data_IF_192241791716
#
_entry.id   IF_192241791716
#
_cell.length_a   1.000
_cell.length_b   1.000
_cell.length_c   1.000
_cell.angle_alpha   90.00
_cell.angle_beta   90.00
_cell.angle_gamma   90.00
#
_symmetry.space_group_name_H-M   'P 1'
#
loop_
_entity.id
_entity.type
_entity.pdbx_description
1 polymer ?
#
# COMPACT_ATOMS: atom_id res chain seq x y z
N UNK A 1 22.00 -22.94 -1.15
CA UNK A 1 22.93 -22.82 -0.54
C UNK A 1 23.45 -21.95 -0.34
N UNK A 2 23.96 -21.10 -1.51
CA UNK A 2 24.03 -20.04 -1.87
C UNK A 2 23.02 -18.44 -1.64
N UNK A 3 22.13 -18.35 -1.30
CA UNK A 3 20.79 -17.64 -1.09
C UNK A 3 20.99 -17.57 0.38
N UNK A 4 21.09 -18.27 1.57
CA UNK A 4 21.35 -18.88 2.84
C UNK A 4 22.27 -17.96 3.25
N UNK A 5 23.78 -18.37 2.54
CA UNK A 5 24.91 -17.48 2.67
C UNK A 5 24.97 -16.31 2.33
N UNK A 6 24.35 -15.43 1.04
CA UNK A 6 23.99 -14.04 0.73
C UNK A 6 23.20 -13.79 1.73
N UNK A 7 22.37 -13.95 2.49
CA UNK A 7 21.31 -13.64 3.14
C UNK A 7 22.12 -13.27 4.85
N UNK A 8 23.12 -14.44 5.04
CA UNK A 8 23.71 -14.66 6.42
C UNK A 8 25.13 -13.50 5.90
N UNK A 9 25.09 -13.34 5.17
CA UNK A 9 26.45 -12.13 4.71
C UNK A 9 26.16 -10.36 4.62
N UNK A 10 24.40 -10.63 3.92
CA UNK A 10 24.11 -9.21 4.11
C UNK A 10 23.53 -9.30 5.60
N UNK A 11 23.36 -9.46 6.44
CA UNK A 11 23.33 -9.49 7.83
C UNK A 11 24.64 -8.97 8.59
N UNK A 12 25.42 -9.39 8.33
CA UNK A 12 26.69 -9.40 8.90
C UNK A 12 27.36 -8.42 8.50
N UNK A 13 26.97 -7.71 7.25
CA UNK A 13 27.45 -6.48 6.63
C UNK A 13 26.77 -5.48 7.20
N UNK A 14 25.55 -5.78 7.49
CA UNK A 14 25.01 -4.66 8.46
C UNK A 14 25.28 -4.13 9.62
N UNK A 15 25.50 -4.96 10.22
CA UNK A 15 26.33 -5.10 11.51
C UNK A 15 27.43 -4.39 11.88
N UNK A 16 28.36 -3.98 10.77
CA UNK A 16 29.68 -3.84 10.69
C UNK A 16 29.90 -1.96 10.27
N UNK A 17 28.28 -1.63 9.32
CA UNK A 17 27.98 -0.38 9.18
C UNK A 17 27.84 0.71 9.69
N UNK A 18 27.79 0.12 11.07
CA UNK A 18 27.44 1.21 12.35
C UNK A 18 28.33 2.13 13.07
N UNK A 19 29.60 1.56 12.39
CA UNK A 19 30.97 2.00 12.45
C UNK A 19 31.47 3.47 11.57
N UNK A 20 30.82 4.24 11.28
CA UNK A 20 31.40 5.24 10.36
C UNK A 20 29.94 6.42 9.74
N UNK A 21 30.11 7.52 11.12
CA UNK A 21 29.03 8.36 10.84
C UNK A 21 29.76 9.58 10.03
N UNK A 22 29.91 10.36 9.19
CA UNK A 22 30.09 11.57 8.47
C UNK A 22 29.42 11.95 7.53
N UNK A 23 28.70 13.17 7.62
CA UNK A 23 27.60 14.03 6.99
C UNK A 23 27.70 14.62 5.86
N UNK A 24 26.74 14.03 5.08
CA UNK A 24 26.73 14.48 3.51
C UNK A 24 24.56 14.59 3.32
N UNK A 25 23.83 15.60 3.90
CA UNK A 25 22.51 15.34 3.24
C UNK A 25 22.31 15.18 1.73
N UNK A 26 22.39 14.19 1.34
CA UNK A 26 21.57 14.67 0.01
C UNK A 26 20.03 13.88 0.27
N UNK A 27 19.02 14.49 0.04
CA UNK A 27 17.53 13.85 0.56
C UNK A 27 17.15 13.41 -1.10
N UNK A 28 17.01 12.25 -1.09
CA UNK A 28 16.56 11.49 -2.83
C UNK A 28 14.86 10.93 -2.29
N UNK A 29 13.93 12.02 -2.95
CA UNK A 29 12.72 11.17 -2.70
C UNK A 29 12.01 10.14 -3.98
N UNK A 30 12.87 9.20 -4.19
CA UNK A 30 12.64 8.50 -5.31
C UNK A 30 13.27 8.99 -7.12
N UNK A 31 12.50 8.64 -7.80
CA UNK A 31 13.17 9.50 -9.24
C UNK A 31 13.11 10.73 -9.36
N UNK A 32 12.78 11.77 -8.56
CA UNK A 32 13.04 12.84 -7.95
C UNK A 32 13.63 13.36 -7.40
N UNK A 33 15.18 14.28 -7.62
CA UNK A 33 15.80 15.17 -6.95
C UNK A 33 15.53 16.40 -6.66
N UNK A 34 15.51 16.23 -5.06
CA UNK A 34 16.07 17.99 -5.00
C UNK A 34 16.83 18.61 -5.55
N UNK A 35 16.32 20.19 -6.21
CA UNK A 35 17.08 20.67 -7.04
C UNK A 35 17.34 21.90 -6.52
N UNK A 36 16.23 22.09 -5.68
CA UNK A 36 16.34 24.10 -4.76
C UNK A 36 15.74 23.96 -3.30
N UNK A 37 16.40 24.00 -2.38
CA UNK A 37 15.79 24.39 -1.72
C UNK A 37 15.34 26.29 -1.38
N UNK A 38 14.53 25.57 -0.71
CA UNK A 38 13.75 27.09 0.12
C UNK A 38 13.14 27.74 -1.33
N UNK A 39 12.87 27.29 -1.79
CA UNK A 39 12.50 27.96 -3.52
C UNK A 39 11.11 26.80 -4.24
N UNK A 40 10.42 27.19 -5.04
CA UNK A 40 8.95 26.75 -5.33
C UNK A 40 9.09 27.31 -6.94
N UNK A 41 8.18 26.10 -7.60
CA UNK A 41 7.95 26.35 -8.89
C UNK A 41 6.43 27.38 -9.08
N UNK A 42 6.36 28.37 -9.78
CA UNK A 42 4.64 28.81 -9.59
C UNK A 42 4.55 29.02 -10.78
N UNK A 43 3.38 29.71 -10.93
CA UNK A 43 2.08 29.90 -12.02
C UNK A 43 1.99 28.49 -13.11
N UNK A 44 2.59 26.99 -12.47
CA UNK A 44 2.85 26.05 -13.42
C UNK A 44 1.92 25.07 -12.93
N UNK A 45 1.06 24.88 -11.27
CA UNK A 45 0.78 24.33 -10.28
C UNK A 45 -0.40 23.54 -11.25
N UNK A 46 -1.08 22.65 -11.20
CA UNK A 46 -1.89 21.57 -11.60
C UNK A 46 -2.49 20.81 -10.94
N UNK A 47 -2.25 20.58 -9.78
CA UNK A 47 -2.94 19.57 -8.53
C UNK A 47 -1.98 20.17 -7.62
N UNK A 48 -2.67 19.95 -6.41
CA UNK A 48 -2.33 20.22 -4.81
C UNK A 48 -2.96 18.85 -3.76
N UNK A 49 -1.82 18.37 -3.17
CA UNK A 49 -2.40 17.08 -2.31
C UNK A 49 -1.61 17.53 -0.58
N UNK A 50 -2.18 17.26 0.32
CA UNK A 50 -2.04 17.30 1.49
C UNK A 50 -1.36 15.69 1.33
N UNK A 51 -0.01 15.57 2.10
CA UNK A 51 0.90 14.28 2.31
C UNK A 51 1.50 14.02 3.44
N UNK A 52 1.99 13.02 4.07
CA UNK A 52 2.40 13.19 5.16
C UNK A 52 3.94 13.09 4.87
N UNK A 53 4.16 12.23 3.92
CA UNK A 53 5.47 11.91 3.54
C UNK A 53 5.89 12.49 1.94
N UNK A 54 7.22 13.24 2.08
CA UNK A 54 7.69 13.99 0.80
C UNK A 54 7.80 12.76 -0.17
N UNK A 55 8.00 11.72 -0.29
CA UNK A 55 7.95 10.62 -1.40
C UNK A 55 6.53 10.56 -1.78
N UNK A 56 5.22 10.65 -1.04
CA UNK A 56 3.94 10.65 -1.77
C UNK A 56 4.00 12.11 -2.98
N UNK A 57 4.42 13.19 -2.77
CA UNK A 57 4.60 14.17 -3.71
C UNK A 57 5.35 12.87 -5.27
N UNK A 58 6.29 13.16 -5.37
CA UNK A 58 6.81 11.75 -6.33
C UNK A 58 5.81 11.30 -7.42
N UNK A 59 5.13 10.23 -6.21
CA UNK A 59 3.94 9.26 -6.28
C UNK A 59 3.08 9.59 -7.53
N UNK A 60 2.37 11.06 -6.61
CA UNK A 60 1.33 11.96 -7.35
C UNK A 60 2.04 12.26 -8.45
N UNK A 61 2.82 12.90 -9.19
CA UNK A 61 3.30 13.29 -9.99
C UNK A 61 3.70 12.21 -11.48
N UNK A 62 4.61 10.97 -10.70
CA UNK A 62 4.25 9.80 -11.44
C UNK A 62 3.04 9.84 -12.01
N UNK A 63 1.90 9.63 -11.29
CA UNK A 63 0.69 9.12 -11.50
C UNK A 63 -0.33 10.23 -12.32
N UNK A 64 0.20 11.64 -12.66
CA UNK A 64 -0.53 12.91 -13.20
C UNK A 64 0.43 13.26 -14.57
N UNK A 65 -0.26 12.61 -15.62
CA UNK A 65 0.40 12.42 -16.77
C UNK A 65 0.57 14.38 -17.38
N UNK A 66 0.75 14.62 -17.05
CA UNK A 66 0.90 16.51 -17.14
C UNK A 66 1.89 16.79 -15.93
N UNK A 67 2.43 15.86 -14.90
CA UNK A 67 3.13 16.47 -14.23
C UNK A 67 5.16 16.14 -14.72
N UNK A 68 5.81 17.50 -14.95
CA UNK A 68 7.16 17.37 -15.40
C UNK A 68 7.40 17.34 -13.61
N UNK A 69 7.52 17.91 -12.59
CA UNK A 69 8.02 18.28 -11.26
C UNK A 69 6.83 18.53 -10.58
N UNK A 70 7.66 18.58 -8.89
CA UNK A 70 6.66 19.49 -7.80
C UNK A 70 7.34 20.31 -6.85
N UNK A 71 6.42 20.96 -6.18
CA UNK A 71 6.82 21.86 -4.89
C UNK A 71 6.34 21.05 -3.71
N UNK A 72 7.28 20.98 -2.60
CA UNK A 72 6.85 20.17 -1.17
C UNK A 72 6.68 21.91 0.03
N UNK A 73 6.06 21.42 -0.11
CA UNK A 73 5.77 22.63 1.23
C UNK A 73 5.63 22.32 2.44
N UNK A 74 6.18 22.67 3.72
CA UNK A 74 5.65 22.12 4.91
C UNK A 74 4.61 22.94 5.25
N UNK A 75 3.55 22.14 6.11
CA UNK A 75 2.62 23.10 6.52
C UNK A 75 2.86 22.63 8.16
N UNK A 76 2.84 21.41 8.54
CA UNK A 76 2.76 21.36 10.31
C UNK A 76 4.50 20.12 10.41
N UNK A 77 4.44 19.83 11.24
CA UNK A 77 5.29 19.03 11.80
C UNK A 77 5.34 17.89 11.49
N UNK A 78 3.94 17.21 10.57
CA UNK A 78 4.38 16.02 10.34
C UNK A 78 3.47 16.26 8.91
N UNK A 79 2.98 17.29 7.88
CA UNK A 79 2.16 17.57 6.64
C UNK A 79 3.10 18.14 5.61
N UNK A 80 2.94 17.64 4.57
CA UNK A 80 3.95 18.86 3.59
C UNK A 80 2.24 18.67 2.70
N UNK A 81 2.31 20.14 1.81
CA UNK A 81 1.81 20.29 0.76
C UNK A 81 2.53 19.83 -0.62
N UNK A 82 2.03 18.62 -1.13
CA UNK A 82 2.74 18.93 -2.84
C UNK A 82 2.14 19.37 -3.95
N UNK A 83 2.55 20.49 -4.73
CA UNK A 83 2.26 20.88 -5.39
C UNK A 83 2.64 20.22 -6.80
N UNK A 84 1.67 19.67 -7.74
CA UNK A 84 2.72 19.28 -8.99
C UNK A 84 2.84 20.11 -10.11
N UNK A 85 3.37 20.40 -10.91
CA UNK A 85 3.85 21.34 -11.63
C UNK A 85 3.90 20.76 -13.13
N UNK A 86 3.35 21.20 -14.14
CA UNK A 86 3.34 20.76 -15.39
C UNK A 86 4.34 21.47 -16.25
N UNK A 87 5.31 22.00 -15.89
CA UNK A 87 6.92 22.08 -16.29
C UNK A 87 8.01 21.98 -15.52
N UNK A 88 9.44 22.06 -16.03
CA UNK A 88 10.43 21.92 -14.88
C UNK A 88 10.66 23.58 -14.81
N UNK A 89 11.61 23.44 -14.01
CA UNK A 89 12.40 24.80 -13.85
C UNK A 89 13.60 25.21 -15.14
N UNK A 90 14.12 24.04 -15.87
CA UNK A 90 14.85 24.13 -16.59
C UNK A 90 14.08 24.79 -17.83
N UNK A 91 12.64 24.34 -17.77
CA UNK A 91 11.24 24.99 -18.62
C UNK A 91 10.72 26.32 -18.43
N UNK A 92 10.91 26.61 -17.26
CA UNK A 92 10.40 27.83 -16.94
C UNK A 92 10.88 28.43 -15.46
N UNK A 93 12.68 28.72 -15.96
CA UNK A 93 13.51 29.62 -14.94
C UNK A 93 12.84 30.61 -14.24
N UNK A 94 12.11 31.44 -14.78
CA UNK A 94 11.60 32.98 -14.34
C UNK A 94 10.21 32.84 -13.52
N UNK A 95 9.38 31.41 -13.25
CA UNK A 95 9.06 31.09 -12.29
C UNK A 95 9.18 30.57 -11.49
N UNK A 96 10.91 29.92 -10.87
CA UNK A 96 10.95 29.36 -9.97
C UNK A 96 11.48 30.98 -8.64
N UNK A 97 10.32 30.70 -7.84
CA UNK A 97 10.48 31.83 -6.51
C UNK A 97 11.10 31.57 -5.76
N UNK A 98 11.78 32.44 -4.41
CA UNK A 98 11.87 31.95 -3.33
C UNK A 98 11.08 31.97 -2.26
N UNK A 99 11.08 30.76 -1.71
CA UNK A 99 9.61 30.45 -0.27
C UNK A 99 10.70 29.62 0.67
N UNK A 100 10.43 29.94 1.97
CA UNK A 100 11.34 29.63 3.36
C UNK A 100 10.84 28.38 3.38
N UNK A 101 9.26 28.15 3.39
CA UNK A 101 9.31 26.79 3.28
C UNK A 101 8.80 25.30 2.33
N UNK A 102 9.33 26.14 1.01
CA UNK A 102 8.99 25.43 0.39
C UNK A 102 10.19 24.43 -0.29
N UNK A 103 10.26 23.04 -1.15
CA UNK A 103 11.22 22.92 -1.75
C UNK A 103 11.02 22.20 -3.28
N UNK A 104 11.61 22.22 -4.02
CA UNK A 104 11.40 22.40 -5.56
C UNK A 104 12.22 21.02 -5.73
N UNK A 105 11.19 19.81 -6.92
CA UNK A 105 11.84 18.64 -6.73
C UNK A 105 11.41 18.58 -8.36
N UNK A 106 12.44 17.73 -9.25
CA UNK A 106 12.69 17.75 -10.65
C UNK A 106 12.94 15.95 -11.03
N UNK A 107 12.85 15.98 -11.94
CA UNK A 107 13.46 14.63 -12.59
C UNK A 107 14.84 14.13 -12.62
N UNK A 108 14.85 13.37 -12.45
CA UNK A 108 16.43 12.45 -12.75
C UNK A 108 17.03 13.10 -14.12
N UNK A 109 18.27 13.30 -14.60
CA UNK A 109 18.96 13.73 -15.38
C UNK A 109 18.78 12.48 -16.14
N UNK A 110 18.36 11.29 -16.08
CA UNK A 110 17.71 10.13 -16.84
C UNK A 110 16.81 10.34 -17.97
N UNK A 111 16.31 11.43 -18.59
CA UNK A 111 15.05 12.06 -19.68
C UNK A 111 14.58 10.42 -19.85
N UNK A 112 15.37 9.76 -20.41
CA UNK A 112 15.30 8.62 -21.48
C UNK A 112 14.38 7.75 -20.52
N UNK A 113 14.64 7.30 -18.87
CA UNK A 113 14.36 6.82 -18.49
C UNK A 113 12.89 6.84 -18.02
N UNK A 114 12.92 8.22 -17.07
CA UNK A 114 11.68 9.04 -16.97
C UNK A 114 10.35 8.76 -18.29
N UNK A 115 10.94 9.33 -19.48
CA UNK A 115 9.90 9.11 -20.47
C UNK A 115 9.53 7.66 -20.59
N UNK A 116 9.93 7.20 -21.02
CA UNK A 116 9.79 5.78 -20.70
C UNK A 116 8.66 5.35 -19.80
N UNK A 117 8.89 5.87 -18.67
CA UNK A 117 8.65 5.34 -17.18
C UNK A 117 6.89 5.97 -17.32
N UNK A 118 6.46 7.41 -17.45
CA UNK A 118 5.68 7.76 -17.62
C UNK A 118 4.46 7.39 -18.88
N UNK A 119 5.11 6.83 -19.88
CA UNK A 119 4.39 6.41 -21.07
C UNK A 119 3.71 4.84 -20.75
N UNK A 120 4.44 3.73 -19.45
CA UNK A 120 4.36 2.61 -18.86
C UNK A 120 3.36 3.20 -17.67
N UNK A 121 3.58 4.01 -17.39
CA UNK A 121 2.20 4.21 -15.70
C UNK A 121 0.88 4.42 -16.81
N UNK A 122 0.93 5.40 -17.79
CA UNK A 122 -0.49 6.29 -18.60
C UNK A 122 -0.86 5.12 -19.12
N UNK A 123 -0.40 3.90 -19.61
CA UNK A 123 -0.40 2.56 -20.41
C UNK A 123 -1.48 1.96 -19.70
N UNK A 124 -0.52 1.94 -18.34
CA UNK A 124 -0.99 1.44 -17.23
C UNK A 124 -2.83 1.70 -16.56
N UNK A 125 -3.14 3.24 -16.45
CA UNK A 125 -3.97 3.80 -16.35
C UNK A 125 -5.13 3.40 -17.35
N UNK A 126 -4.91 2.99 -19.10
CA UNK A 126 -5.54 3.41 -20.02
C UNK A 126 -6.31 2.08 -20.63
N UNK A 127 -5.96 1.32 -19.50
CA UNK A 127 -6.33 -0.23 -19.88
C UNK A 127 -7.35 -1.57 -19.91
N UNK A 128 -8.78 -1.08 -20.00
CA UNK A 128 -9.75 -2.31 -19.59
C UNK A 128 -9.93 -2.77 -21.32
N UNK A 129 -9.06 -2.28 -22.48
CA UNK A 129 -8.81 -3.48 -23.17
C UNK A 129 -7.33 -3.87 -23.77
N UNK A 130 -7.49 -4.71 -24.88
CA UNK A 130 -6.39 -5.85 -25.25
C UNK A 130 -5.26 -4.91 -25.93
N UNK A 131 -4.41 -5.92 -25.82
CA UNK A 131 -2.52 -5.13 -26.41
C UNK A 131 -2.64 -6.11 -27.55
N UNK A 132 -2.28 -5.47 -28.63
CA UNK A 132 -2.03 -5.36 -30.12
C UNK A 132 -0.56 -6.06 -29.65
N UNK A 133 0.05 -7.19 -30.05
CA UNK A 133 1.44 -8.30 -29.75
C UNK A 133 2.30 -7.31 -30.47
N UNK A 134 2.36 -6.91 -32.14
CA UNK A 134 3.50 -6.31 -32.79
C UNK A 134 3.89 -4.81 -31.87
N UNK A 135 3.84 -4.13 -31.36
CA UNK A 135 4.40 -3.00 -30.41
C UNK A 135 5.18 -3.66 -29.17
N UNK A 136 4.94 -4.57 -29.06
CA UNK A 136 5.49 -4.98 -27.43
C UNK A 136 7.66 -5.30 -28.46
N UNK A 137 7.68 -5.28 -29.58
CA UNK A 137 8.79 -5.44 -30.52
C UNK A 137 9.94 -4.03 -30.73
N UNK A 138 8.93 -2.95 -30.26
CA UNK A 138 9.43 -1.07 -30.14
C UNK A 138 9.71 -1.16 -28.67
N UNK A 139 9.59 -2.00 -27.95
CA UNK A 139 10.29 -2.08 -26.52
C UNK A 139 11.48 -2.97 -25.80
N UNK A 140 11.79 -4.22 -26.88
CA UNK A 140 12.96 -4.71 -26.89
C UNK A 140 13.73 -4.13 -27.61
N UNK A 141 14.06 -2.73 -28.67
CA UNK A 141 15.07 -2.17 -28.97
C UNK A 141 15.79 -1.47 -28.07
N UNK A 142 15.57 -1.44 -26.66
CA UNK A 142 16.12 -0.73 -25.84
C UNK A 142 17.12 -1.57 -25.36
N UNK A 143 17.66 -2.90 -25.82
CA UNK A 143 18.90 -3.51 -26.04
C UNK A 143 20.24 -2.80 -26.90
N UNK A 144 20.37 -1.83 -27.44
CA UNK A 144 21.17 -1.50 -27.96
C UNK A 144 21.73 0.15 -27.72
N UNK A 145 21.50 0.14 -26.16
CA UNK A 145 22.43 1.08 -25.53
C UNK A 145 23.66 0.56 -25.36
N UNK A 146 24.38 0.25 -26.03
CA UNK A 146 26.05 0.26 -26.01
C UNK A 146 26.67 1.35 -26.81
N UNK A 147 26.15 2.53 -26.78
CA UNK A 147 27.29 3.62 -27.68
C UNK A 147 28.90 3.70 -26.98
N UNK A 148 29.69 3.62 -27.68
CA UNK A 148 30.95 3.95 -27.64
C UNK A 148 31.30 5.10 -25.72
N UNK A 149 31.92 4.45 -24.79
CA UNK A 149 32.36 6.32 -24.17
C UNK A 149 32.99 7.10 -24.71
N UNK A 150 32.79 8.36 -24.95
CA UNK A 150 33.41 9.32 -24.96
C UNK A 150 34.61 9.90 -23.82
N UNK A 151 35.40 9.51 -23.84
CA UNK A 151 36.54 9.87 -22.75
C UNK A 151 36.80 11.91 -23.19
N UNK A 152 35.71 12.56 -22.58
CA UNK A 152 36.16 13.59 -22.81
C UNK A 152 37.18 13.81 -21.29
N UNK A 153 38.64 14.21 -21.50
CA UNK A 153 39.36 14.71 -20.49
C UNK A 153 38.95 15.71 -19.39
N UNK A 154 38.92 15.82 -18.49
CA UNK A 154 38.70 16.95 -17.39
C UNK A 154 40.42 17.02 -16.73
N UNK A 155 40.72 18.42 -17.55
CA UNK A 155 42.16 19.17 -17.19
C UNK A 155 42.14 19.40 -16.08
N UNK A 156 43.33 18.90 -15.25
CA UNK A 156 44.16 20.00 -14.24
C UNK A 156 44.65 21.09 -14.20
N UNK A 157 44.14 21.91 -12.63
CA UNK A 157 44.60 22.86 -12.65
C UNK A 157 45.60 22.57 -11.86
N UNK A 158 47.43 22.90 -12.13
CA UNK A 158 48.15 22.69 -11.27
C UNK A 158 47.61 23.58 -9.90
N UNK A 159 48.23 22.80 -8.60
CA UNK A 159 49.15 23.42 -7.67
C UNK A 159 49.54 22.45 -6.93
N UNK A 160 50.79 23.15 -6.65
CA UNK A 160 52.11 22.09 -5.64
C UNK A 160 51.58 22.49 -4.43
N UNK A 161 51.48 21.17 -3.36
CA UNK A 161 51.88 21.26 -1.42
C UNK A 161 50.75 20.94 -0.93
N UNK A 162 51.28 20.18 -0.02
CA UNK A 162 50.73 19.57 1.19
C UNK A 162 49.23 18.18 1.17
N UNK A 163 50.31 16.89 1.48
CA UNK A 163 49.61 16.00 2.46
C UNK A 163 48.05 15.92 2.40
N UNK A 164 47.30 14.60 1.59
CA UNK A 164 46.48 14.23 2.27
C UNK A 164 46.50 12.65 1.42
N UNK A 165 46.55 11.65 1.79
CA UNK A 165 46.17 9.85 1.66
C UNK A 165 45.25 9.83 0.76
N UNK A 166 45.57 9.23 -0.61
CA UNK A 166 44.20 9.01 -1.52
C UNK A 166 43.70 7.97 -1.15
N UNK A 167 42.07 7.94 -0.79
CA UNK A 167 40.81 7.30 -0.80
C UNK A 167 40.26 6.57 -2.41
N UNK A 168 39.97 5.28 -2.43
CA UNK A 168 39.33 4.68 -3.44
C UNK A 168 37.88 4.95 -3.97
N UNK A 169 38.10 5.25 -5.32
CA UNK A 169 36.58 5.73 -6.65
C UNK A 169 35.20 5.04 -5.74
N UNK A 170 34.24 5.83 -5.50
CA UNK A 170 32.65 5.54 -5.30
C UNK A 170 31.89 6.02 -6.54
N UNK A 171 31.77 5.12 -7.90
CA UNK A 171 30.63 6.05 -8.62
C UNK A 171 29.87 4.80 -9.57
N UNK A 172 30.30 3.54 -9.61
CA UNK A 172 29.50 2.73 -10.07
C UNK A 172 28.93 1.63 -9.61
N UNK A 173 28.76 1.86 -8.26
CA UNK A 173 28.10 0.83 -7.72
C UNK A 173 26.88 0.77 -7.16
N UNK A 174 26.25 2.28 -7.35
CA UNK A 174 25.15 2.97 -6.92
C UNK A 174 23.70 2.91 -8.24
N UNK A 175 24.31 2.74 -9.47
CA UNK A 175 23.25 3.25 -10.30
C UNK A 175 22.55 1.34 -10.10
N UNK A 176 23.36 0.54 -10.91
CA UNK A 176 22.65 -0.73 -11.10
C UNK A 176 21.52 -1.47 -9.47
N UNK A 177 21.81 -0.97 -8.47
CA UNK A 177 20.98 -1.10 -7.09
C UNK A 177 19.57 -0.60 -7.45
N UNK A 178 19.59 0.84 -8.09
CA UNK A 178 18.83 1.38 -8.32
C UNK A 178 18.03 0.72 -9.60
N UNK A 179 18.11 0.53 -10.24
CA UNK A 179 18.46 -0.32 -11.77
C UNK A 179 17.19 -1.43 -11.31
N UNK A 180 17.92 -1.99 -10.46
CA UNK A 180 17.69 -3.69 -9.92
C UNK A 180 15.66 -3.74 -9.17
N UNK A 181 15.82 -2.72 -8.13
CA UNK A 181 14.98 -2.13 -7.62
C UNK A 181 13.60 -1.73 -8.10
N UNK A 182 13.37 -0.71 -8.90
CA UNK A 182 13.04 -0.63 -9.77
C UNK A 182 12.62 -1.45 -11.17
N UNK A 183 13.27 -2.26 -11.60
CA UNK A 183 12.76 -3.16 -12.90
C UNK A 183 12.18 -4.24 -11.73
N UNK A 184 12.28 -4.50 -10.48
CA UNK A 184 11.25 -5.23 -9.73
C UNK A 184 9.56 -4.86 -9.31
N UNK A 185 10.05 -3.41 -8.74
CA UNK A 185 8.63 -2.56 -9.05
C UNK A 185 7.83 -2.90 -10.30
N UNK A 186 8.67 -2.34 -11.34
CA UNK A 186 7.96 -2.63 -12.49
C UNK A 186 7.19 -4.08 -12.98
N UNK A 187 7.95 -4.79 -12.52
CA UNK A 187 7.76 -5.95 -12.60
C UNK A 187 6.46 -6.82 -11.65
N UNK A 188 6.53 -6.17 -10.99
CA UNK A 188 5.52 -6.41 -9.91
C UNK A 188 4.01 -5.60 -10.10
N UNK A 189 3.98 -4.68 -10.65
CA UNK A 189 3.14 -3.53 -10.99
C UNK A 189 2.83 -4.30 -12.79
N UNK A 190 3.07 -4.47 -13.52
CA UNK A 190 3.14 -5.09 -15.11
C UNK A 190 2.75 -6.49 -14.92
N UNK A 191 2.90 -6.75 -13.91
CA UNK A 191 2.08 -8.58 -13.65
C UNK A 191 0.14 -8.42 -13.57
N UNK A 192 -0.30 -7.14 -13.74
CA UNK A 192 -2.00 -6.86 -13.88
C UNK A 192 -1.86 -7.10 -15.68
N UNK A 193 -1.16 -7.73 -16.25
CA UNK A 193 -1.45 -7.81 -17.60
C UNK A 193 -2.44 -9.18 -17.65
N UNK A 194 -3.45 -9.47 -17.93
CA UNK A 194 -4.15 -10.71 -18.54
C UNK A 194 -3.40 -11.78 -19.59
N UNK A 195 -3.26 -12.87 -19.34
CA UNK A 195 -2.91 -13.71 -20.07
C UNK A 195 -1.51 -13.55 -20.74
N UNK A 196 -0.71 -14.52 -19.67
CA UNK A 196 0.24 -15.20 -20.10
C UNK A 196 -0.23 -16.98 -20.18
N UNK A 197 -0.64 -17.58 -21.03
CA UNK A 197 -0.65 -19.08 -20.99
C UNK A 197 0.32 -19.45 -21.75
N UNK A 198 0.89 -19.97 -21.18
CA UNK A 198 1.96 -20.59 -21.94
C UNK A 198 1.45 -22.22 -22.14
N UNK A 199 1.22 -23.17 -23.34
CA UNK A 199 0.80 -24.42 -23.21
C UNK A 199 1.60 -25.56 -22.09
N UNK A 200 0.42 -26.38 -21.82
CA UNK A 200 0.59 -27.15 -20.89
C UNK A 200 1.99 -28.34 -21.38
N UNK A 201 2.00 -28.15 -22.37
CA UNK A 201 2.85 -29.16 -23.08
C UNK A 201 4.21 -29.58 -22.88
N UNK A 202 4.75 -28.02 -22.34
CA UNK A 202 6.11 -27.24 -21.96
C UNK A 202 6.81 -27.89 -20.63
N UNK A 203 5.60 -28.40 -19.70
CA UNK A 203 6.10 -28.68 -18.57
C UNK A 203 6.43 -29.93 -18.10
N UNK A 204 5.80 -30.98 -18.97
CA UNK A 204 5.60 -33.00 -18.82
C UNK A 204 6.95 -32.94 -19.13
N UNK A 205 8.52 -32.36 -19.56
CA UNK A 205 9.54 -32.75 -19.54
C UNK A 205 10.40 -32.75 -18.63
N UNK A 206 10.31 -31.87 -17.18
CA UNK A 206 11.30 -31.69 -16.71
C UNK A 206 11.36 -32.33 -15.72
N UNK A 207 10.95 -33.75 -15.21
CA UNK A 207 11.05 -34.88 -14.56
C UNK A 207 11.02 -35.89 -15.20
N UNK A 208 12.69 -36.68 -15.75
CA UNK A 208 13.61 -37.30 -14.70
C UNK A 208 14.78 -36.89 -15.17
N UNK A 209 15.94 -35.59 -14.46
CA UNK A 209 17.34 -35.61 -14.43
C UNK A 209 17.61 -34.46 -13.48
N UNK A 210 17.14 -35.09 -12.34
CA UNK A 210 17.37 -34.24 -11.14
C UNK A 210 17.54 -34.88 -10.50
N UNK A 211 18.93 -35.78 -10.44
CA UNK A 211 19.82 -36.27 -9.11
C UNK A 211 21.04 -36.06 -10.32
N UNK A 212 22.18 -35.32 -9.10
CA UNK A 212 23.64 -35.33 -9.55
C UNK A 212 24.43 -34.32 -10.66
N UNK A 213 23.62 -33.07 -10.58
CA UNK A 213 24.52 -31.89 -10.86
C UNK A 213 24.61 -30.74 -10.12
N UNK A 214 26.15 -29.86 -9.92
CA UNK A 214 25.89 -29.17 -8.75
C UNK A 214 25.71 -27.79 -8.95
N UNK A 215 24.83 -27.31 -8.13
CA UNK A 215 24.07 -26.32 -8.51
C UNK A 215 25.02 -24.90 -9.09
N UNK A 216 25.05 -24.49 -10.34
CA UNK A 216 26.21 -23.55 -10.38
C UNK A 216 25.41 -22.45 -11.76
N UNK A 217 24.25 -22.31 -11.74
CA UNK A 217 23.86 -21.88 -13.02
C UNK A 217 22.63 -20.78 -12.30
N UNK A 218 22.87 -19.76 -12.76
CA UNK A 218 21.91 -18.89 -11.91
C UNK A 218 20.24 -18.62 -12.94
N UNK A 219 20.16 -18.97 -14.08
CA UNK A 219 18.72 -19.19 -14.80
C UNK A 219 18.32 -19.91 -14.17
N UNK A 220 18.56 -21.34 -13.57
CA UNK A 220 18.04 -21.93 -12.95
C UNK A 220 16.83 -21.43 -11.60
N UNK A 221 18.04 -20.62 -10.75
CA UNK A 221 17.51 -19.83 -9.14
C UNK A 221 16.38 -18.76 -9.82
N UNK A 222 16.49 -18.05 -11.17
CA UNK A 222 15.52 -17.37 -11.58
C UNK A 222 14.34 -17.83 -11.78
N UNK A 223 13.97 -19.40 -12.00
CA UNK A 223 13.17 -19.78 -13.08
C UNK A 223 12.48 -19.75 -11.25
N UNK A 224 13.06 -20.38 -10.12
CA UNK A 224 12.50 -20.62 -8.80
C UNK A 224 11.32 -19.17 -9.01
N UNK A 225 12.63 -18.12 -8.60
CA UNK A 225 12.38 -16.68 -7.97
C UNK A 225 11.45 -15.87 -9.11
N UNK A 226 11.16 -16.11 -10.06
CA UNK A 226 9.78 -15.78 -11.19
C UNK A 226 9.08 -16.01 -10.97
N UNK A 227 8.80 -17.33 -10.27
CA UNK A 227 7.08 -18.46 -10.16
C UNK A 227 6.40 -17.62 -8.95
N UNK A 228 7.56 -16.96 -8.08
CA UNK A 228 6.57 -16.29 -6.62
C UNK A 228 6.76 -15.03 -7.24
N UNK A 229 6.03 -14.56 -8.18
CA UNK A 229 4.58 -13.28 -8.53
C UNK A 229 4.07 -12.84 -6.44
N UNK A 230 5.05 -11.86 -5.97
CA UNK A 230 4.89 -11.71 -4.26
C UNK A 230 3.25 -11.18 -4.25
N UNK A 231 1.98 -11.91 -4.67
CA UNK A 231 1.26 -11.55 -3.86
C UNK A 231 1.00 -11.40 -2.49
N UNK A 232 0.02 -10.09 -2.01
CA UNK A 232 -0.11 -9.89 -0.52
C UNK A 232 -0.95 -10.66 -0.05
N UNK A 233 -1.03 -11.43 1.39
CA UNK A 233 -1.68 -11.76 1.65
C UNK A 233 -3.02 -11.42 2.28
N UNK A 234 -2.93 -10.07 2.50
CA UNK A 234 -3.70 -8.96 2.87
C UNK A 234 -3.25 -8.02 3.11
N UNK A 235 -3.55 -6.65 3.11
CA UNK A 235 -3.45 -5.18 3.52
C UNK A 235 -1.86 -4.83 4.13
N UNK A 236 -2.14 -5.57 5.23
CA UNK A 236 -1.43 -5.71 6.54
C UNK A 236 0.04 -5.96 6.18
N UNK A 237 -0.23 -7.50 5.29
CA UNK A 237 1.02 -7.90 4.77
C UNK A 237 1.84 -6.95 3.40
N UNK A 238 1.08 -6.34 2.70
CA UNK A 238 1.26 -5.71 1.56
C UNK A 238 2.02 -3.99 1.95
N UNK A 239 0.95 -3.73 3.68
CA UNK A 239 1.53 -2.18 4.08
C UNK A 239 3.06 -2.89 4.43
N UNK A 240 3.38 -3.92 5.34
CA UNK A 240 4.66 -4.21 5.82
C UNK A 240 6.04 -4.44 4.69
N UNK A 241 5.46 -5.15 3.79
CA UNK A 241 6.78 -5.05 2.86
C UNK A 241 6.64 -3.86 2.06
N UNK A 242 5.95 -3.00 1.91
CA UNK A 242 5.57 -1.82 0.58
C UNK A 242 5.14 -0.28 2.22
N UNK A 243 5.88 -0.06 2.97
CA UNK A 243 5.40 1.11 4.34
C UNK A 243 5.07 2.05 3.15
N UNK A 244 6.01 2.54 2.03
CA UNK A 244 5.18 3.72 1.21
C UNK A 244 4.30 3.79 0.54
N UNK A 245 3.41 2.72 -0.11
CA UNK A 245 2.31 2.34 -0.75
C UNK A 245 1.38 3.38 -0.35
N UNK A 246 0.39 4.29 -1.29
CA UNK A 246 -0.54 5.21 -1.09
C UNK A 246 -2.08 4.31 -0.62
N UNK A 247 -2.95 4.86 0.47
CA UNK A 247 -4.07 4.13 -0.57
C UNK A 247 -4.90 3.95 -1.24
N UNK A 248 -5.38 2.54 -1.63
CA UNK A 248 -6.00 2.56 -3.20
C UNK A 248 -6.19 1.40 -3.41
N UNK A 249 -6.88 0.63 -4.19
CA UNK A 249 -7.15 -0.73 -4.94
C UNK A 249 -6.08 -1.49 -5.24
N UNK A 250 -5.74 -2.72 -4.31
CA UNK A 250 -4.68 -3.57 -4.45
C UNK A 250 -5.29 -5.29 -4.58
N UNK A 251 -4.60 -5.94 -5.53
CA UNK A 251 -5.22 -7.37 -5.85
C UNK A 251 -4.52 -8.11 -4.33
N UNK A 252 -4.93 -8.74 -3.74
CA UNK A 252 -4.95 -9.69 -2.40
C UNK A 252 -5.51 -11.09 -2.66
N UNK A 253 -3.76 -11.57 -2.38
CA UNK A 253 -3.95 -13.36 -2.11
C UNK A 253 -4.20 -14.24 -1.00
N UNK A 254 -4.84 -14.58 0.12
CA UNK A 254 -4.74 -14.75 1.20
C UNK A 254 -4.39 -15.91 1.49
N UNK A 255 -4.44 -17.09 0.17
CA UNK A 255 -3.99 -18.86 0.76
C UNK A 255 -2.41 -18.90 0.15
N UNK A 256 -1.90 -18.02 -0.04
CA UNK A 256 -0.34 -17.86 -1.20
C UNK A 256 -0.25 -19.27 -1.56
N UNK A 257 -1.46 -19.87 -2.17
CA UNK A 257 -1.73 -21.22 -3.10
C UNK A 257 -2.11 -20.86 -4.50
N UNK A 258 -2.73 -21.10 -5.08
CA UNK A 258 -3.34 -20.36 -6.53
C UNK A 258 -3.47 -19.34 -6.80
N UNK A 259 -3.47 -18.50 -7.36
CA UNK A 259 -3.58 -17.06 -7.26
C UNK A 259 -5.12 -17.25 -8.30
N UNK A 260 -5.72 -17.97 -8.68
CA UNK A 260 -6.81 -17.95 -8.86
C UNK A 260 -7.84 -17.28 -8.08
N UNK A 261 -7.19 -17.56 -6.95
CA UNK A 261 -9.14 -16.76 -5.94
C UNK A 261 -8.43 -15.49 -5.18
N UNK A 262 -7.13 -14.69 -6.07
CA UNK A 262 -6.73 -13.32 -5.50
C UNK A 262 -8.24 -12.55 -5.65
N UNK A 263 -8.49 -11.46 -5.14
CA UNK A 263 -9.45 -10.46 -5.90
C UNK A 263 -8.96 -8.85 -5.30
N UNK A 264 -9.90 -8.52 -5.80
CA UNK A 264 -9.30 -6.30 -5.43
C UNK A 264 -9.77 -6.18 -3.91
N UNK A 265 -9.05 -5.61 -3.05
CA UNK A 265 -9.66 -4.92 -2.11
C UNK A 265 -9.13 -3.42 -2.07
N UNK A 266 -9.79 -2.88 -1.59
CA UNK A 266 -9.36 -1.38 -1.16
C UNK A 266 -8.22 -1.08 0.47
N UNK A 267 -7.02 -1.00 0.10
CA UNK A 267 -6.00 -1.42 1.26
C UNK A 267 -6.10 0.51 1.99
N UNK A 268 -6.79 0.59 3.09
CA UNK A 268 -6.11 2.16 3.60
C UNK A 268 -4.38 1.63 4.49
N UNK A 269 -3.98 2.54 3.77
CA UNK A 269 -2.65 2.51 3.96
C UNK A 269 -2.25 3.60 4.96
N UNK A 270 -2.55 4.74 5.64
CA UNK A 270 -2.50 6.05 5.78
C UNK A 270 -3.16 5.56 7.54
N UNK A 271 -4.19 5.49 7.27
CA UNK A 271 -5.30 5.87 8.76
C UNK A 271 -4.86 4.63 10.08
N UNK A 272 -4.97 5.46 11.00
CA UNK A 272 -4.74 4.64 12.43
C UNK A 272 -3.50 3.77 12.23
N UNK A 273 -2.47 4.08 11.38
CA UNK A 273 -0.82 3.08 11.01
C UNK A 273 -1.27 2.32 9.86
N UNK A 274 -2.32 2.32 8.96
CA UNK A 274 -2.43 1.57 7.71
C UNK A 274 -2.76 0.44 7.98
N UNK A 275 -2.41 -0.40 6.93
CA UNK A 275 -2.66 -1.76 6.32
C UNK A 275 -4.01 -2.56 6.59
N UNK A 276 -5.03 -1.52 6.57
CA UNK A 276 -5.99 -2.02 6.82
C UNK A 276 -7.01 -2.33 5.20
N UNK A 277 -7.38 -4.08 5.35
CA UNK A 277 -8.65 -4.41 4.38
C UNK A 277 -9.92 -4.12 4.34
N UNK A 278 -9.89 -3.09 3.32
CA UNK A 278 -11.85 -2.57 3.95
C UNK A 278 -12.66 -3.43 3.32
N UNK A 279 -13.70 -4.15 4.00
CA UNK A 279 -14.49 -4.94 3.68
C UNK A 279 -15.64 -4.81 3.23
N UNK A 280 -16.20 -3.44 3.94
CA UNK A 280 -17.87 -2.82 2.87
C UNK A 280 -17.41 -1.54 3.33
N UNK A 281 -18.72 -1.07 2.40
CA UNK A 281 -18.90 0.61 3.28
C UNK A 281 -20.57 0.49 2.77
N UNK A 282 -21.43 1.16 3.85
CA UNK A 282 -22.88 1.39 3.68
C UNK A 282 -23.34 2.20 4.86
N UNK A 283 -24.60 2.12 4.16
CA UNK A 283 -25.41 3.41 5.32
C UNK A 283 -26.83 3.09 5.81
N UNK A 284 -26.93 1.59 5.21
CA UNK A 284 -27.87 0.48 6.18
C UNK A 284 -27.94 -0.48 6.17
N UNK A 285 -27.05 -1.86 5.01
CA UNK A 285 -27.31 -2.88 5.26
C UNK A 285 -26.04 -3.09 4.57
N UNK A 286 -25.24 -4.78 5.19
CA UNK A 286 -24.07 -5.22 4.50
C UNK A 286 -24.14 -6.97 4.81
N UNK A 287 -23.89 -7.16 4.24
CA UNK A 287 -24.10 -9.36 4.55
C UNK A 287 -22.67 -9.27 4.20
N UNK A 288 -21.33 -9.23 4.62
CA UNK A 288 -19.85 -9.31 4.11
C UNK A 288 -19.34 -10.79 4.05
N UNK A 289 -20.42 -12.06 5.04
CA UNK A 289 -20.28 -13.02 4.90
C UNK A 289 -20.83 -13.45 3.06
N UNK A 290 -22.06 -12.67 2.44
CA UNK A 290 -22.26 -13.36 1.16
C UNK A 290 -21.95 -12.49 -0.06
N UNK A 291 -21.98 -10.75 0.58
CA UNK A 291 -21.62 -9.85 -0.13
C UNK A 291 -19.95 -9.31 -0.68
N UNK A 292 -19.31 -10.34 -1.02
CA UNK A 292 -17.68 -10.20 -0.64
C UNK A 292 -17.53 -9.63 -2.32
N UNK A 293 -18.35 -9.33 -3.56
CA UNK A 293 -17.63 -8.97 -5.06
C UNK A 293 -17.50 -7.48 -4.80
N UNK A 294 -15.99 -7.50 -5.10
CA UNK A 294 -16.05 -6.22 -5.91
C UNK A 294 -16.45 -5.48 -7.02
N UNK A 295 -17.40 -4.17 -6.93
CA UNK A 295 -17.73 -3.92 -8.12
C UNK A 295 -17.38 -2.33 -8.14
N UNK A 296 -16.74 -2.11 -9.72
CA UNK A 296 -16.28 -0.42 -9.32
C UNK A 296 -16.77 0.19 -9.69
N UNK A 297 -18.10 -0.01 -9.72
CA UNK A 297 -18.99 1.50 -9.79
C UNK A 297 -19.54 1.68 -8.46
N UNK A 298 -18.99 0.97 -6.96
CA UNK A 298 -19.30 0.94 -6.21
C UNK A 298 -18.04 1.47 -5.25
N UNK A 299 -17.15 2.68 -5.69
CA UNK A 299 -15.90 2.36 -4.88
C UNK A 299 -15.74 2.37 -3.54
N UNK A 300 -14.50 2.04 -2.99
CA UNK A 300 -14.66 2.11 -1.18
C UNK A 300 -15.26 3.76 -1.05
N UNK A 301 -15.75 4.24 -0.20
CA UNK A 301 -16.19 5.17 0.57
C UNK A 301 -17.29 5.97 -0.22
N UNK A 302 -18.15 4.75 -1.02
CA UNK A 302 -19.36 4.92 -1.26
C UNK A 302 -20.13 3.82 -1.00
N UNK A 303 -21.11 4.14 -0.79
CA UNK A 303 -22.93 3.21 -0.05
C UNK A 303 -23.01 1.96 -1.47
N UNK A 304 -23.17 0.27 -1.15
CA UNK A 304 -22.54 -0.30 -1.93
C UNK A 304 -20.87 -1.17 -1.63
N UNK A 305 -19.94 -0.76 -1.38
CA UNK A 305 -19.00 -1.44 -1.54
C UNK A 305 -18.44 -2.37 -0.98
N UNK A 306 -18.09 -3.58 -1.62
CA UNK A 306 -17.54 -4.93 -1.00
C UNK A 306 -16.58 -5.32 -1.35
N UNK A 307 -15.94 -6.43 -0.22
CA UNK A 307 -14.45 -6.88 -1.11
C UNK A 307 -14.56 -8.06 -0.13
N UNK A 308 -14.42 -9.36 -0.37
CA UNK A 308 -13.72 -10.51 -0.11
C UNK A 308 -13.21 -10.66 1.41
N UNK A 309 -13.39 -10.27 2.63
CA UNK A 309 -12.72 -10.16 3.67
C UNK A 309 -12.88 -11.74 4.24
N UNK A 310 -13.60 -12.28 3.80
CA UNK A 310 -14.05 -13.76 4.89
C UNK A 310 -12.84 -14.74 4.95
N UNK A 311 -11.70 -14.96 4.11
CA UNK A 311 -10.34 -15.65 3.92
C UNK A 311 -9.70 -15.26 5.29
N UNK A 312 -9.62 -13.82 5.32
CA UNK A 312 -8.68 -12.87 6.63
C UNK A 312 -8.49 -13.81 8.05
N UNK A 313 -7.43 -13.31 8.43
CA UNK A 313 -7.64 -13.09 9.74
C UNK A 313 -7.22 -11.71 10.54
N UNK A 314 -7.83 -11.64 11.51
CA UNK A 314 -7.72 -10.48 12.87
C UNK A 314 -7.77 -10.35 13.60
N UNK A 315 -7.19 -9.65 14.20
CA UNK A 315 -7.32 -8.80 15.60
C UNK A 315 -7.04 -7.47 16.11
N UNK A 316 -7.62 -6.58 14.91
CA UNK A 316 -7.82 -5.68 14.87
C UNK A 316 -8.75 -5.24 13.74
N UNK A 317 -10.02 -4.37 14.17
CA UNK A 317 -11.01 -4.03 13.47
C UNK A 317 -11.56 -2.54 13.00
N UNK A 318 -11.61 -1.74 12.23
CA UNK A 318 -12.04 -0.57 12.21
C UNK A 318 -13.09 -0.12 12.14
N UNK A 319 -13.76 0.89 12.43
CA UNK A 319 -15.01 1.38 11.44
C UNK A 319 -14.94 2.97 11.05
N UNK A 320 -15.34 3.17 10.22
CA UNK A 320 -14.84 4.54 9.60
C UNK A 320 -16.14 5.49 9.47
N UNK A 321 -16.70 6.81 9.39
CA UNK A 321 -17.43 7.71 9.02
C UNK A 321 -17.10 8.90 9.00
N UNK A 322 -16.59 9.05 7.43
CA UNK A 322 -16.09 10.45 7.00
C UNK A 322 -14.20 10.38 7.50
N UNK A 323 -14.03 11.44 8.27
CA UNK A 323 -12.32 11.51 8.61
C UNK A 323 -12.56 10.88 10.08
N UNK A 324 -13.76 10.35 10.42
CA UNK A 324 -13.08 10.11 12.33
C UNK A 324 -12.87 8.46 12.25
N UNK A 325 -12.66 7.69 12.95
CA UNK A 325 -11.92 6.14 13.04
C UNK A 325 -11.98 5.72 14.40
N UNK A 326 -13.03 5.00 14.27
CA UNK A 326 -13.08 4.31 15.77
C UNK A 326 -12.34 2.76 15.49
N UNK A 327 -11.41 2.22 15.89
CA UNK A 327 -11.33 0.88 15.95
C UNK A 327 -10.54 0.27 16.84
N UNK A 328 -10.72 -1.28 17.05
CA UNK A 328 -10.81 -2.45 18.54
C UNK A 328 -9.68 -2.90 18.56
N UNK A 329 -8.93 -3.46 18.84
CA UNK A 329 -7.74 -4.53 19.48
C UNK A 329 -8.20 -5.20 20.27
N UNK A 330 -8.18 -6.54 19.66
CA UNK A 330 -8.55 -7.41 20.34
C UNK A 330 -7.67 -7.70 21.73
N UNK A 331 -8.26 -8.14 23.09
CA UNK A 331 -6.89 -8.55 24.28
C UNK A 331 -6.61 -9.79 23.79
N UNK A 332 -5.10 -9.98 24.12
CA UNK A 332 -4.33 -11.11 23.98
C UNK A 332 -3.98 -11.43 22.55
N UNK A 333 -4.04 -10.04 22.06
CA UNK A 333 -3.42 -10.72 20.11
C UNK A 333 -3.92 -11.73 19.37
N UNK A 334 -4.54 -12.62 20.03
CA UNK A 334 -4.81 -13.90 19.56
C UNK A 334 -5.82 -13.46 18.54
N UNK A 335 -5.43 -13.71 16.77
CA UNK A 335 -6.15 -13.25 15.88
C UNK A 335 -7.53 -14.58 15.72
N UNK A 336 -8.66 -13.79 15.03
CA UNK A 336 -9.63 -14.24 14.78
C UNK A 336 -9.92 -14.74 12.87
N UNK A 337 -10.45 -15.91 12.71
CA UNK A 337 -10.96 -15.82 11.72
C UNK A 337 -11.77 -15.86 10.89
N UNK A 338 -12.68 -14.50 10.14
CA UNK A 338 -13.38 -13.90 9.32
C UNK A 338 -14.52 -15.52 9.68
N UNK A 339 -14.50 -16.13 8.68
CA UNK A 339 -15.20 -16.74 8.16
C UNK A 339 -15.68 -17.89 9.01
N UNK A 340 -14.92 -18.50 10.45
CA UNK A 340 -15.36 -19.39 11.66
C UNK A 340 -15.42 -18.26 12.68
N UNK A 341 -15.34 -17.36 12.70
CA UNK A 341 -16.11 -16.76 14.08
C UNK A 341 -17.71 -15.59 13.69
N UNK A 342 -18.21 -15.99 12.42
CA UNK A 342 -19.63 -15.44 12.44
C UNK A 342 -20.32 -16.46 13.26
N UNK A 343 -20.81 -15.53 13.82
CA UNK A 343 -22.24 -15.93 15.17
C UNK A 343 -23.73 -16.35 14.75
N UNK A 344 -24.26 -16.70 15.13
CA UNK A 344 -25.68 -16.68 15.81
C UNK A 344 -26.52 -16.45 16.39
N UNK A 345 -27.78 -16.50 16.64
CA UNK A 345 -28.72 -15.94 17.53
C UNK A 345 -28.20 -16.87 19.02
N UNK A 346 -27.63 -17.49 18.79
CA UNK A 346 -27.44 -18.50 19.99
C UNK A 346 -25.64 -18.26 20.80
N UNK A 347 -25.09 -18.03 20.29
CA UNK A 347 -23.54 -17.44 20.27
C UNK A 347 -23.19 -15.91 20.58
N UNK A 348 -22.75 -16.33 21.91
CA UNK A 348 -22.72 -14.49 22.75
C UNK A 348 -21.36 -13.94 22.25
N UNK A 349 -20.62 -12.78 22.97
CA UNK A 349 -19.55 -12.18 22.40
C UNK A 349 -18.30 -12.76 23.13
N UNK A 350 -18.82 -13.20 23.95
CA UNK A 350 -17.51 -13.87 24.95
C UNK A 350 -16.22 -14.63 24.00
N UNK A 351 -17.13 -15.45 22.98
CA UNK A 351 -16.82 -16.20 22.16
C UNK A 351 -15.11 -15.41 21.10
N UNK A 352 -15.62 -14.40 21.31
CA UNK A 352 -14.70 -13.18 20.39
C UNK A 352 -13.93 -12.87 21.56
N UNK A 353 -13.69 -13.14 22.39
CA UNK A 353 -12.91 -11.99 23.94
C UNK A 353 -13.76 -10.33 24.05
N UNK A 354 -12.60 -9.87 24.92
CA UNK A 354 -12.79 -8.34 24.68
C UNK A 354 -11.55 -7.11 24.09
N UNK A 355 -12.08 -6.53 23.73
CA UNK A 355 -11.58 -5.51 22.90
C UNK A 355 -11.33 -4.01 23.46
N UNK A 356 -10.41 -3.19 23.21
CA UNK A 356 -9.83 -1.91 23.72
C UNK A 356 -10.12 -1.37 22.50
N UNK A 357 -10.87 -0.01 22.66
CA UNK A 357 -11.10 0.90 22.11
C UNK A 357 -10.10 2.35 21.70
N UNK A 358 -9.99 2.38 20.40
CA UNK A 358 -8.68 3.59 20.19
C UNK A 358 -9.78 4.17 19.20
N UNK A 359 -8.35 5.52 18.28
CA UNK A 359 -9.14 6.72 17.76
C UNK A 359 -10.56 7.42 18.58
N UNK A 360 -11.27 7.71 17.75
CA UNK A 360 -12.61 8.38 18.22
C UNK A 360 -13.27 7.65 19.57
N UNK A 361 -13.17 5.85 19.36
CA UNK A 361 -13.91 5.39 20.49
C UNK A 361 -13.96 5.71 22.12
N UNK A 362 -14.75 5.85 23.04
CA UNK A 362 -14.69 5.85 24.49
C UNK A 362 -14.07 4.91 25.22
N UNK A 363 -13.15 5.64 26.04
CA UNK A 363 -12.21 4.56 26.74
C UNK A 363 -12.66 4.56 28.24
N UNK A 364 -14.00 4.57 28.37
CA UNK A 364 -14.66 4.48 29.36
C UNK A 364 -14.80 2.52 29.55
N UNK A 365 -14.99 2.00 28.83
CA UNK A 365 -15.10 0.32 28.63
C UNK A 365 -14.23 -0.40 28.17
N UNK A 366 -13.99 -1.62 28.16
CA UNK A 366 -13.89 -2.73 27.03
C UNK A 366 -15.08 -3.01 26.04
N UNK A 367 -14.70 -3.11 25.16
CA UNK A 367 -15.82 -3.42 23.81
C UNK A 367 -15.94 -5.11 23.61
N UNK A 368 -16.78 -5.73 22.98
CA UNK A 368 -17.14 -7.37 22.49
C UNK A 368 -17.41 -6.94 21.67
N UNK A 369 -16.72 -7.88 20.72
CA UNK A 369 -17.80 -8.27 18.74
C UNK A 369 -18.22 -8.99 18.43
N UNK A 370 -19.11 -9.24 17.55
CA UNK A 370 -20.35 -10.07 16.94
C UNK A 370 -19.81 -10.23 15.60
N UNK A 371 -19.68 -11.09 15.15
CA UNK A 371 -19.75 -11.13 13.58
C UNK A 371 -21.09 -11.74 13.19
N UNK A 372 -22.27 -10.98 13.12
CA UNK A 372 -23.25 -11.70 12.82
C UNK A 372 -24.01 -11.79 11.31
N UNK A 373 -24.33 -13.47 11.61
CA UNK A 373 -24.86 -13.81 10.30
C UNK A 373 -26.27 -14.75 10.56
N UNK A 374 -27.11 -13.38 11.31
CA UNK A 374 -28.22 -13.26 11.68
C UNK A 374 -29.71 -12.91 10.87
N UNK A 375 -30.90 -13.33 10.79
CA UNK A 375 -31.83 -12.67 10.39
C UNK A 375 -32.46 -11.27 10.72
N UNK A 376 -31.97 -10.71 12.02
CA UNK A 376 -32.24 -9.50 12.78
C UNK A 376 -30.65 -8.68 12.26
N UNK A 377 -29.52 -9.50 12.71
CA UNK A 377 -28.26 -8.08 12.15
C UNK A 377 -27.53 -9.12 11.48
N UNK A 378 -27.07 -8.74 10.42
CA UNK A 378 -25.66 -8.82 9.59
C UNK A 378 -24.96 -8.07 9.45
N UNK A 379 -23.47 -8.81 9.58
CA UNK A 379 -22.12 -7.60 9.61
C UNK A 379 -21.62 -7.68 11.11
N UNK A 380 -20.01 -6.84 10.89
CA UNK A 380 -19.31 -6.89 12.62
C UNK A 380 -20.00 -5.37 13.30
N UNK A 381 -20.50 -6.23 14.59
CA UNK A 381 -21.38 -5.13 15.80
C UNK A 381 -20.21 -5.40 16.64
N UNK A 382 -19.82 -3.58 16.91
CA UNK A 382 -19.24 -3.75 18.28
C UNK A 382 -19.87 -3.04 19.11
N UNK A 383 -20.07 -3.31 20.72
CA UNK A 383 -20.37 -2.37 21.59
C UNK A 383 -19.24 -2.31 22.66
N UNK A 384 -20.00 -1.57 23.65
CA UNK A 384 -19.15 -1.68 25.01
C UNK A 384 -19.72 -3.04 25.72
N UNK A 385 -18.87 -3.27 26.43
CA UNK A 385 -18.90 -4.49 27.36
C UNK A 385 -18.95 -3.78 28.90
N UNK A 386 -20.86 -3.98 29.39
CA UNK A 386 -20.96 -3.22 30.56
C UNK A 386 -21.60 -4.52 31.17
N UNK A 387 -21.85 -4.27 32.70
CA UNK A 387 -22.63 -5.20 33.64
C UNK A 387 -22.42 -6.57 33.33
N UNK A 388 -20.36 -6.75 32.70
CA UNK A 388 -20.73 -8.12 33.23
C UNK A 388 -21.50 -9.03 32.12
N UNK A 389 -21.80 -8.35 30.66
CA UNK A 389 -23.08 -9.06 29.82
C UNK A 389 -22.74 -9.11 28.13
N UNK A 390 -22.57 -10.15 27.74
CA UNK A 390 -22.12 -10.46 26.38
C UNK A 390 -23.56 -10.20 26.08
N UNK A 391 -23.12 -9.88 24.16
CA UNK A 391 -24.35 -9.57 23.69
C UNK A 391 -24.54 -10.50 22.70
N UNK A 392 -25.68 -10.99 22.28
CA UNK A 392 -25.86 -12.02 20.85
C UNK A 392 -26.37 -10.82 19.76
N UNK A 393 -26.91 -11.92 18.77
CA UNK A 393 -26.53 -11.32 17.44
C UNK A 393 -28.29 -10.78 17.39
N UNK A 394 -29.17 -11.50 17.68
CA UNK A 394 -30.51 -10.08 18.18
C UNK A 394 -31.03 -10.23 19.10
N UNK A 395 -29.91 -10.08 20.98
CA UNK A 395 -30.47 -9.78 21.92
C UNK A 395 -29.57 -9.18 22.62
N UNK A 396 -29.82 -7.58 22.51
CA UNK A 396 -28.48 -6.53 22.94
C UNK A 396 -28.73 -6.07 24.40
N UNK A 397 -29.41 -7.13 25.19
CA UNK A 397 -29.33 -7.16 26.80
C UNK A 397 -30.32 -5.69 27.01
N UNK A 398 -30.62 -4.93 26.35
CA UNK A 398 -31.91 -3.54 26.80
C UNK A 398 -30.51 -2.68 27.05
N UNK A 399 -29.52 -2.80 26.66
CA UNK A 399 -28.29 -1.73 27.00
C UNK A 399 -28.29 -0.45 26.42
N UNK A 400 -29.21 0.43 26.89
CA UNK A 400 -28.80 1.87 26.46
C UNK A 400 -27.90 3.06 26.76
N UNK A 401 -26.37 2.60 27.12
CA UNK A 401 -25.45 3.17 28.00
C UNK A 401 -24.42 3.11 27.46
N UNK A 402 -24.49 2.24 26.61
CA UNK A 402 -22.96 1.69 25.73
C UNK A 402 -22.76 1.90 24.84
N UNK A 403 -21.79 2.99 23.82
CA UNK A 403 -21.73 3.22 22.54
C UNK A 403 -21.71 1.97 21.92
N UNK A 404 -22.31 1.83 20.45
CA UNK A 404 -22.36 1.12 19.28
C UNK A 404 -21.36 1.64 18.20
N UNK A 405 -21.36 0.29 17.29
CA UNK A 405 -20.88 0.62 15.62
C UNK A 405 -21.41 -0.78 15.48
N UNK A 406 -22.53 -0.46 14.75
CA UNK A 406 -23.36 -1.61 13.28
C UNK A 406 -24.04 -1.36 12.40
N UNK A 407 -24.32 -1.68 11.32
CA UNK A 407 -25.22 -1.32 10.21
C UNK A 407 -26.26 -1.51 11.10
N UNK A 408 -27.71 -0.75 10.50
CA UNK A 408 -29.22 -1.32 10.66
C UNK A 408 -29.49 -2.90 10.83
N UNK A 409 -30.54 -2.83 11.76
CA UNK A 409 -30.62 -4.32 12.03
C UNK A 409 -31.95 -4.89 11.15
N UNK A 410 -32.59 -5.44 11.25
CA UNK A 410 -34.24 -5.67 10.45
C UNK A 410 -35.02 -4.97 11.06
N UNK A 411 -35.25 -5.21 12.05
CA UNK A 411 -36.28 -4.47 12.87
C UNK A 411 -36.02 -2.60 12.75
N UNK A 412 -36.98 -2.14 12.57
CA UNK A 412 -37.15 -0.61 12.57
C UNK A 412 -37.09 0.10 13.90
N UNK A 413 -37.03 -0.55 15.27
CA UNK A 413 -36.58 -0.10 16.32
C UNK A 413 -34.90 -0.13 16.68
N UNK A 414 -34.51 -0.60 15.87
CA UNK A 414 -32.94 -0.45 15.68
C UNK A 414 -32.76 0.07 14.20
N UNK A 415 -33.38 0.57 13.32
CA UNK A 415 -32.84 0.99 12.07
C UNK A 415 -31.78 2.05 12.19
N UNK A 416 -31.05 2.34 10.70
CA UNK A 416 -29.94 2.78 10.69
C UNK A 416 -28.77 2.62 11.06
N UNK A 417 -27.64 3.25 11.47
CA UNK A 417 -26.37 3.15 11.80
C UNK A 417 -25.68 3.67 12.91
N UNK A 418 -25.71 3.33 13.91
CA UNK A 418 -24.72 3.27 15.09
C UNK A 418 -23.03 3.78 15.03
N UNK A 419 -22.75 4.71 15.26
CA UNK A 419 -21.32 4.96 14.98
C UNK A 419 -20.74 5.88 16.39
N UNK A 420 -20.24 5.53 17.24
CA UNK A 420 -19.99 6.21 18.28
C UNK A 420 -20.98 6.48 19.34
N UNK A 421 -22.45 5.90 19.74
CA UNK A 421 -23.36 6.30 20.01
C UNK A 421 -24.21 5.16 20.36
N UNK A 422 -25.18 5.28 21.25
CA UNK A 422 -26.24 4.17 21.67
C UNK A 422 -26.40 3.58 20.47
N UNK A 423 -26.54 2.59 20.17
CA UNK A 423 -27.37 1.48 18.97
C UNK A 423 -28.42 1.10 19.48
N UNK A 424 -28.86 1.06 20.42
CA UNK A 424 -30.17 -0.08 21.08
C UNK A 424 -31.56 0.91 20.94
N UNK A 425 -31.43 1.94 19.78
CA UNK A 425 -32.81 2.41 19.30
C UNK A 425 -32.73 3.02 17.86
N UNK A 426 -33.67 3.00 17.40
CA UNK A 426 -33.84 3.64 15.69
C UNK A 426 -32.65 4.71 15.82
N UNK A 427 -31.95 4.64 14.31
CA UNK A 427 -30.94 5.97 14.11
C UNK A 427 -31.05 6.47 12.86
N UNK A 428 -30.68 7.49 12.17
CA UNK A 428 -30.93 8.12 11.24
C UNK A 428 -29.57 7.07 10.31
N UNK A 429 -29.68 6.92 8.93
CA UNK A 429 -28.57 6.40 8.06
C UNK A 429 -27.43 7.05 8.44
N UNK A 430 -26.19 5.95 8.41
CA UNK A 430 -24.98 6.90 8.38
C UNK A 430 -23.87 6.55 7.21
N UNK A 431 -23.44 6.91 6.74
CA UNK A 431 -22.31 5.39 6.25
C UNK A 431 -21.36 5.69 6.81
N UNK A 432 -20.88 4.09 6.75
CA UNK A 432 -19.52 3.40 7.46
C UNK A 432 -18.87 2.68 6.78
N UNK A 433 -18.05 2.48 6.71
CA UNK A 433 -16.73 1.44 6.44
C UNK A 433 -16.66 0.41 7.47
N UNK A 434 -16.34 -0.35 7.18
CA UNK A 434 -15.24 -1.32 8.00
C UNK A 434 -14.05 -2.33 7.35
N UNK A 435 -13.26 -2.34 7.80
CA UNK A 435 -11.72 -3.06 7.47
C UNK A 435 -11.59 -3.70 8.85
N UNK A 436 -10.48 -4.24 8.21
CA UNK A 436 -10.06 -5.71 9.26
C UNK A 436 -8.39 -5.49 9.03
N UNK A 437 -7.61 -5.88 9.90
CA UNK A 437 -5.69 -6.15 9.50
C UNK A 437 -5.70 -7.08 11.16
N UNK A 438 -4.71 -7.82 10.85
CA UNK A 438 -3.43 -8.59 11.63
C UNK A 438 -2.16 -8.01 12.39
N UNK A 439 -2.05 -7.60 13.40
CA UNK A 439 -0.69 -7.17 13.85
C UNK A 439 -0.10 -8.00 14.68
#
# INVERSE_FOLDING_TARGET
MWRAFVYCAMLLVSAVASLGQEHCEWKQTGLFKLRHRDRVLVDHVIASHNVTNPTHCSMNCLSNERCASFNSKKQDQQSYMCELNSKSAAEAPGSLVNMTDGNYYDASDSKAVWKALRKLFIFSKKQNREIDPSKIQDFLALKNLHGPLASSECTEPNTRNSNEEKGPHCAVVENDRKKLLYITFVRSHLGYARKIWAPQSYISNLRPSLMTLPLTNVSQLIALCAASAIFATDCQDLHTRFPYLPSGVYKIDPNDGSHDDAYLAYCDMTSEGGGWTMCYTSDDKADPRREVTYDPAHPYGMDGYRTNCNPLEFNEIVFTNGADHAWFKRQGDLALKVKSSYTNDTDYADANGLWEGNGVASTSYLYQLLLCDDTFLKGFFVSGFIENTYKRCNNWSGDRSSNYYRLAAAKTSFAGVAFNENGHIALPNKLMSVGLRKK
#
